data_IF_227834935952
#
_entry.id   IF_227834935952
#
_cell.length_a   1.000
_cell.length_b   1.000
_cell.length_c   1.000
_cell.angle_alpha   90.00
_cell.angle_beta   90.00
_cell.angle_gamma   90.00
#
_symmetry.space_group_name_H-M   'P 1'
#
loop_
_entity.id
_entity.type
_entity.pdbx_description
1 polymer ?
#
# COMPACT_ATOMS: atom_id res chain seq x y z
N UNK A 1 7.01 13.38 18.69
CA UNK A 1 7.57 11.81 17.41
C UNK A 1 7.26 11.79 15.97
N UNK A 2 7.26 11.79 15.13
CA UNK A 2 7.23 11.89 13.59
C UNK A 2 7.34 10.18 13.70
N UNK A 3 5.96 9.72 12.79
CA UNK A 3 6.02 7.97 12.39
C UNK A 3 6.57 8.38 11.53
N UNK A 4 7.40 6.99 10.95
CA UNK A 4 8.40 6.66 9.98
C UNK A 4 7.06 5.55 9.11
N UNK A 5 7.35 5.65 8.10
CA UNK A 5 7.06 5.02 7.19
C UNK A 5 7.95 3.77 6.52
N UNK A 6 7.58 2.26 6.42
CA UNK A 6 8.66 1.68 6.80
C UNK A 6 7.63 0.60 4.99
N UNK A 7 8.38 -0.04 4.17
CA UNK A 7 7.53 -0.56 3.40
C UNK A 7 7.86 -2.42 3.27
N UNK A 8 6.98 -3.54 3.71
CA UNK A 8 7.44 -5.04 3.74
C UNK A 8 8.02 -5.50 2.46
N UNK A 9 8.95 -6.19 2.40
CA UNK A 9 9.06 -6.98 1.44
C UNK A 9 8.42 -7.44 0.29
N UNK A 10 7.04 -7.62 0.98
CA UNK A 10 5.66 -8.45 -0.27
C UNK A 10 5.54 -6.76 -0.63
N UNK A 11 5.07 -5.81 0.15
CA UNK A 11 4.67 -4.47 -1.00
C UNK A 11 5.81 -4.39 -1.74
N UNK A 12 7.10 -4.13 -1.63
CA UNK A 12 8.34 -4.02 -2.71
C UNK A 12 7.78 -4.64 -3.65
N UNK A 13 7.84 -6.28 -3.68
CA UNK A 13 7.70 -7.21 -4.73
C UNK A 13 6.90 -6.61 -5.24
N UNK A 14 5.70 -6.54 -4.22
CA UNK A 14 3.87 -5.67 -5.28
C UNK A 14 4.60 -4.67 -6.05
N UNK A 15 5.45 -3.84 -5.93
CA UNK A 15 5.79 -2.85 -6.49
C UNK A 15 6.75 -2.95 -7.92
N UNK A 16 7.50 -3.75 -7.76
CA UNK A 16 8.13 -4.48 -8.77
C UNK A 16 7.40 -4.97 -9.94
N UNK A 17 6.32 -5.81 -9.37
CA UNK A 17 5.44 -6.56 -10.74
C UNK A 17 4.47 -4.93 -10.93
N UNK A 18 4.39 -4.42 -10.07
CA UNK A 18 3.47 -3.25 -11.21
C UNK A 18 4.02 -2.85 -12.37
N UNK A 19 5.12 -2.16 -11.57
CA UNK A 19 6.25 -1.63 -12.81
C UNK A 19 6.58 -2.15 -13.79
N UNK A 20 6.60 -3.65 -13.48
CA UNK A 20 6.92 -3.94 -14.76
C UNK A 20 6.05 -4.29 -16.18
N UNK A 21 4.53 -4.41 -15.44
CA UNK A 21 3.41 -4.79 -15.95
C UNK A 21 3.37 -3.48 -17.16
N UNK A 22 3.29 -2.09 -16.26
CA UNK A 22 3.22 -0.92 -17.00
C UNK A 22 4.44 -0.12 -17.46
N UNK A 23 5.52 -0.78 -17.59
CA UNK A 23 7.10 -0.49 -18.00
C UNK A 23 6.61 -1.45 -19.56
N UNK A 24 6.32 -2.47 -19.63
CA UNK A 24 5.50 -3.39 -21.27
C UNK A 24 4.13 -2.60 -21.58
N UNK A 25 3.53 -2.67 -20.49
CA UNK A 25 1.68 -2.45 -21.43
C UNK A 25 1.99 -0.47 -21.87
N UNK A 26 2.79 0.48 -21.71
CA UNK A 26 2.72 2.03 -21.35
C UNK A 26 4.19 2.53 -21.34
N UNK A 27 4.97 2.19 -21.46
CA UNK A 27 6.27 2.93 -21.58
C UNK A 27 7.38 3.33 -20.07
N UNK A 28 8.06 3.59 -20.21
CA UNK A 28 8.93 4.09 -18.82
C UNK A 28 8.72 5.42 -18.54
N UNK A 29 7.88 6.31 -18.95
CA UNK A 29 7.45 7.34 -18.58
C UNK A 29 6.40 6.62 -17.48
N UNK A 30 5.32 6.38 -18.14
CA UNK A 30 3.79 6.18 -17.50
C UNK A 30 3.75 4.91 -16.21
N UNK A 31 5.31 4.36 -16.16
CA UNK A 31 5.47 2.92 -15.54
C UNK A 31 5.92 3.67 -14.16
N UNK A 32 7.00 4.59 -14.52
CA UNK A 32 7.98 5.80 -13.46
C UNK A 32 6.90 6.81 -12.72
N UNK A 33 5.77 7.12 -13.27
CA UNK A 33 4.63 8.17 -12.58
C UNK A 33 3.98 7.38 -11.86
N UNK A 34 3.45 5.96 -12.30
CA UNK A 34 2.44 5.36 -11.39
C UNK A 34 3.68 4.82 -9.87
N UNK A 35 4.43 4.26 -10.02
CA UNK A 35 5.38 4.18 -9.29
C UNK A 35 6.05 5.34 -8.13
N UNK A 36 5.87 6.31 -8.22
CA UNK A 36 6.35 7.07 -7.49
C UNK A 36 4.86 8.18 -6.97
N UNK A 37 4.13 7.68 -7.84
CA UNK A 37 2.72 8.24 -6.87
C UNK A 37 2.67 7.32 -5.64
N UNK A 38 2.93 6.37 -6.28
CA UNK A 38 3.01 5.13 -5.28
C UNK A 38 3.50 5.11 -3.86
N UNK A 39 4.54 5.09 -4.37
CA UNK A 39 5.88 5.77 -3.21
C UNK A 39 5.47 6.92 -2.72
N UNK A 40 5.07 8.09 -2.93
CA UNK A 40 4.69 9.43 -1.92
C UNK A 40 3.09 9.37 -1.60
N UNK A 41 1.97 8.80 -1.69
CA UNK A 41 1.05 8.62 -1.51
C UNK A 41 0.88 8.26 0.64
N UNK A 42 1.89 7.06 0.68
CA UNK A 42 1.63 7.05 2.35
C UNK A 42 2.02 8.14 3.12
N UNK A 43 2.99 9.13 2.20
CA UNK A 43 3.35 10.21 3.73
C UNK A 43 2.35 10.97 4.04
N UNK A 44 1.65 10.82 3.35
CA UNK A 44 -0.02 11.72 4.09
C UNK A 44 -0.59 11.05 5.36
N UNK A 45 0.13 9.64 5.32
CA UNK A 45 -0.46 8.58 6.59
C UNK A 45 0.71 9.72 8.34
N UNK A 46 2.00 9.81 8.06
CA UNK A 46 2.55 10.55 9.09
C UNK A 46 1.85 10.93 9.94
N UNK A 47 1.40 12.01 9.70
CA UNK A 47 0.64 12.97 10.71
C UNK A 47 -1.20 12.21 10.78
N UNK A 48 -1.50 11.42 10.06
CA UNK A 48 -3.10 11.58 9.90
C UNK A 48 -3.62 9.88 9.35
N UNK A 49 -2.71 8.92 10.29
CA UNK A 49 -3.02 7.37 9.91
C UNK A 49 -4.05 6.32 10.76
N UNK A 50 -5.09 7.49 11.45
CA UNK A 50 -6.12 6.95 11.59
C UNK A 50 -7.25 7.31 11.19
N UNK A 51 -7.15 8.58 10.11
CA UNK A 51 -8.01 8.62 9.03
C UNK A 51 -8.64 8.27 8.14
N UNK A 52 -7.95 7.20 7.59
CA UNK A 52 -8.81 6.12 6.52
C UNK A 52 -9.02 4.63 6.81
N UNK A 53 -9.87 4.13 5.79
CA UNK A 53 -10.70 3.17 5.98
C UNK A 53 -9.93 2.06 6.48
N UNK A 54 -10.42 1.33 7.34
CA UNK A 54 -9.92 -0.07 8.02
C UNK A 54 -10.40 -1.20 6.55
N UNK A 55 -9.63 -1.94 6.42
CA UNK A 55 -9.85 -2.88 5.04
C UNK A 55 -10.63 -4.34 5.77
N UNK A 56 -11.82 -4.04 5.28
CA UNK A 56 -12.77 -5.04 5.61
C UNK A 56 -12.70 -6.81 5.48
N UNK A 57 -11.42 -7.03 4.75
CA UNK A 57 -11.66 -8.00 4.31
C UNK A 57 -10.32 -8.84 5.10
N UNK A 58 -9.72 -7.60 5.55
CA UNK A 58 -8.15 -8.34 6.94
C UNK A 58 -8.94 -8.03 8.34
N UNK A 59 -10.47 -8.30 8.69
CA UNK A 59 -10.82 -7.43 9.98
C UNK A 59 -10.52 -9.18 10.92
N UNK A 60 -10.36 -10.19 10.10
CA UNK A 60 -9.72 -11.34 10.95
C UNK A 60 -8.33 -11.29 11.37
N UNK A 61 -7.47 -10.19 11.54
CA UNK A 61 -6.02 -10.33 11.27
C UNK A 61 -5.85 -9.99 12.74
N UNK A 62 -4.38 -10.42 13.21
CA UNK A 62 -4.29 -9.47 14.83
C UNK A 62 -4.10 -7.70 14.88
N UNK A 63 -3.84 -7.57 13.47
CA UNK A 63 -3.26 -6.13 13.16
C UNK A 63 -4.73 -5.31 12.73
N UNK A 64 -5.16 -4.03 12.58
CA UNK A 64 -5.78 -3.29 11.93
C UNK A 64 -5.20 -2.80 10.71
N UNK A 65 -5.83 -3.36 9.58
CA UNK A 65 -5.68 -2.71 8.23
C UNK A 65 -6.18 -1.61 7.95
N UNK A 66 -5.43 -0.70 7.41
CA UNK A 66 -6.53 0.37 6.87
C UNK A 66 -5.92 0.34 5.57
N UNK A 67 -6.31 1.29 4.29
CA UNK A 67 -5.78 1.67 3.48
C UNK A 67 -6.20 2.91 3.03
N UNK A 68 -5.24 3.50 2.15
CA UNK A 68 -5.66 5.12 0.97
C UNK A 68 -5.65 4.21 -0.17
N UNK A 69 -6.32 5.14 -0.98
CA UNK A 69 -6.40 4.40 -2.57
C UNK A 69 -5.95 5.60 -2.99
N UNK A 70 -5.06 5.19 -4.35
CA UNK A 70 -4.20 5.69 -4.81
C UNK A 70 -4.41 5.42 -6.59
N UNK A 71 -4.95 5.98 -7.29
CA UNK A 71 -5.35 5.40 -8.52
C UNK A 71 -6.22 4.52 -8.55
N UNK A 72 -5.82 3.20 -8.99
CA UNK A 72 -6.49 1.78 -9.18
C UNK A 72 -5.64 0.95 -8.34
N UNK A 73 -4.94 1.52 -7.45
CA UNK A 73 -4.49 0.59 -5.92
C UNK A 73 -5.32 0.78 -4.60
N UNK A 74 -5.08 0.02 -4.13
CA UNK A 74 -5.18 0.45 -2.27
C UNK A 74 -3.46 -0.41 -1.81
N UNK A 75 -3.06 1.13 -1.07
CA UNK A 75 -2.18 0.79 -0.50
C UNK A 75 -2.21 0.48 1.37
N UNK A 76 -2.16 -0.93 1.05
CA UNK A 76 -2.66 -1.50 2.55
C UNK A 76 -1.69 -1.31 3.64
N UNK A 77 -1.90 -0.81 4.87
CA UNK A 77 -0.68 -0.34 5.69
C UNK A 77 -1.39 -0.86 7.24
N UNK A 78 -0.79 -0.84 8.11
CA UNK A 78 -0.88 -1.25 9.71
C UNK A 78 -0.06 -0.77 10.29
N UNK A 79 -0.42 -0.15 11.40
CA UNK A 79 0.27 0.90 12.37
C UNK A 79 1.20 0.32 13.78
N UNK A 80 2.43 0.22 14.03
CA UNK A 80 2.99 0.21 14.99
C UNK A 80 3.40 1.27 16.06
N UNK A 81 2.32 1.21 17.39
CA UNK A 81 1.65 2.89 17.85
C UNK A 81 3.02 2.86 18.77
N UNK A 82 3.62 1.29 19.46
CA UNK A 82 4.86 1.59 20.40
C UNK A 82 6.25 1.69 19.77
N UNK A 83 6.17 1.81 18.07
CA UNK A 83 7.34 1.89 17.65
C UNK A 83 6.95 3.08 16.94
N UNK A 84 5.71 3.61 16.52
CA UNK A 84 5.49 4.76 15.49
C UNK A 84 5.95 4.84 14.14
N UNK A 85 5.77 3.27 14.14
CA UNK A 85 5.73 2.88 12.72
C UNK A 85 4.64 2.95 11.75
N UNK A 86 4.46 2.84 10.47
CA UNK A 86 3.38 2.59 9.47
C UNK A 86 4.00 1.87 8.69
N UNK A 87 3.64 0.63 8.80
CA UNK A 87 4.05 -0.59 7.32
C UNK A 87 2.79 -0.86 6.36
N UNK A 88 3.64 -0.75 5.31
CA UNK A 88 2.89 -0.75 4.11
C UNK A 88 3.13 -2.44 4.05
N UNK A 89 2.04 -2.85 3.95
CA UNK A 89 2.09 -4.24 3.84
C UNK A 89 1.47 -4.88 2.52
N UNK A 90 1.14 -4.05 1.62
CA UNK A 90 0.78 -4.46 0.35
C UNK A 90 0.25 -3.28 -0.62
N UNK A 91 0.11 -3.61 -1.85
CA UNK A 91 -0.13 -2.88 -2.79
C UNK A 91 -1.00 -3.28 -3.82
N UNK A 92 -2.17 -3.37 -3.59
CA UNK A 92 -3.07 -3.97 -4.42
C UNK A 92 -4.37 -3.46 -5.14
N UNK A 93 -4.21 -3.84 -6.61
CA UNK A 93 -4.43 -3.21 -7.63
C UNK A 93 -6.20 -3.92 -7.58
N UNK A 94 -7.15 -2.62 -7.55
CA UNK A 94 -8.72 -2.82 -7.45
C UNK A 94 -9.45 -3.33 -8.62
N UNK A 95 -8.87 -3.38 -9.55
CA UNK A 95 -9.83 -4.70 -10.70
C UNK A 95 -9.37 -5.97 -10.43
N UNK A 96 -8.50 -6.47 -9.58
CA UNK A 96 -8.51 -7.98 -9.42
C UNK A 96 -9.84 -7.98 -8.33
N UNK A 97 -10.22 -9.34 -8.60
CA UNK A 97 -11.30 -10.39 -7.48
C UNK A 97 -10.77 -9.16 -5.74
N UNK A 98 -11.58 -8.47 -5.30
CA UNK A 98 -11.46 -8.45 -4.22
C UNK A 98 -10.75 -9.25 -2.69
N UNK A 99 -11.25 -10.29 -3.13
CA UNK A 99 -11.13 -11.22 -2.08
C UNK A 99 -9.95 -11.96 -1.90
N UNK A 100 -8.82 -11.80 -3.22
CA UNK A 100 -7.66 -11.82 -3.67
C UNK A 100 -6.68 -10.65 -2.43
N UNK A 101 -6.83 -10.02 -1.84
CA UNK A 101 -6.50 -8.81 -0.71
C UNK A 101 -6.14 -9.63 0.23
N UNK A 102 -6.90 -11.17 0.84
CA UNK A 102 -5.84 -11.98 2.06
C UNK A 102 -4.59 -12.09 1.64
N UNK A 103 -3.95 -12.52 0.86
CA UNK A 103 -2.74 -12.70 0.16
C UNK A 103 -1.99 -12.00 1.32
N UNK A 104 -2.23 -10.68 1.94
CA UNK A 104 -1.46 -9.66 2.58
C UNK A 104 -0.84 -10.24 3.25
N UNK A 105 0.38 -10.08 3.30
CA UNK A 105 1.14 -10.81 4.57
C UNK A 105 1.98 -9.60 5.78
#
# INVERSE_FOLDING_TARGET
MTYKVIWSNFAENELDKIFEYYLEKAGLNVATTIIQNILAEPNRLIDNYEMFQTEELLLNREEIYRYIVCGNFKIIYSVNIAFKLIKIADVFDTRQNPIKIKRTK
#
